data_IF_494914592129
#
_entry.id   IF_494914592129
#
_cell.length_a   1.000
_cell.length_b   1.000
_cell.length_c   1.000
_cell.angle_alpha   90.00
_cell.angle_beta   90.00
_cell.angle_gamma   90.00
#
_symmetry.space_group_name_H-M   'P 1'
#
loop_
_entity.id
_entity.type
_entity.pdbx_description
1 polymer ?
#
# COMPACT_ATOMS: atom_id res chain seq x y z
N UNK A 1 36.18 -73.43 24.86
CA UNK A 1 36.51 -72.33 23.80
C UNK A 1 35.67 -71.82 22.81
N UNK A 2 34.74 -72.58 22.21
CA UNK A 2 34.41 -71.93 20.81
C UNK A 2 32.50 -71.64 21.58
N UNK A 3 32.73 -72.36 22.53
CA UNK A 3 31.05 -71.33 23.73
C UNK A 3 31.58 -70.16 24.11
N UNK A 4 32.51 -69.65 25.12
CA UNK A 4 33.17 -68.90 25.68
C UNK A 4 33.41 -67.45 24.10
N UNK A 5 34.05 -68.09 23.26
CA UNK A 5 33.72 -66.59 22.34
C UNK A 5 32.38 -66.40 21.51
N UNK A 6 31.49 -67.12 21.21
CA UNK A 6 29.76 -66.80 20.66
C UNK A 6 29.16 -65.92 22.13
N UNK A 7 29.42 -66.22 23.42
CA UNK A 7 29.31 -65.59 24.53
C UNK A 7 29.54 -64.28 24.58
N UNK A 8 30.78 -64.40 24.39
CA UNK A 8 31.43 -62.93 24.16
C UNK A 8 31.37 -61.81 22.91
N UNK A 9 31.05 -62.84 21.67
CA UNK A 9 30.42 -61.52 20.52
C UNK A 9 28.38 -61.62 20.74
N UNK A 10 28.22 -62.22 21.74
CA UNK A 10 26.63 -61.98 21.84
C UNK A 10 26.86 -60.67 23.10
N UNK A 11 27.75 -60.76 24.13
CA UNK A 11 27.95 -59.56 25.20
C UNK A 11 28.40 -58.45 24.29
N UNK A 12 29.24 -58.91 23.35
CA UNK A 12 29.62 -57.49 22.49
C UNK A 12 28.33 -56.59 21.23
N UNK A 13 27.80 -57.75 21.38
CA UNK A 13 26.93 -57.22 19.81
C UNK A 13 25.51 -56.42 20.77
N UNK A 14 25.41 -57.17 21.96
CA UNK A 14 24.13 -56.29 22.83
C UNK A 14 25.18 -55.31 23.67
N UNK A 15 26.29 -55.01 23.76
CA UNK A 15 26.81 -53.75 23.83
C UNK A 15 26.85 -52.81 23.48
N UNK A 16 27.57 -53.52 22.23
CA UNK A 16 27.22 -52.57 21.09
C UNK A 16 25.60 -52.20 20.47
N UNK A 17 24.60 -52.48 20.54
CA UNK A 17 23.63 -52.42 20.08
C UNK A 17 22.71 -50.98 21.37
N UNK A 18 23.70 -51.70 22.60
CA UNK A 18 22.88 -50.41 23.54
C UNK A 18 23.71 -49.13 23.51
N UNK A 19 24.89 -49.03 23.13
CA UNK A 19 25.38 -47.91 22.62
C UNK A 19 25.16 -47.35 21.47
N UNK A 20 24.65 -47.81 20.33
CA UNK A 20 24.21 -47.51 19.40
C UNK A 20 22.97 -46.72 20.03
N UNK A 21 22.48 -47.22 20.69
CA UNK A 21 20.46 -47.02 21.15
C UNK A 21 20.77 -45.78 21.86
N UNK A 22 22.00 -44.84 22.50
CA UNK A 22 22.43 -43.91 23.60
C UNK A 22 22.77 -42.46 22.67
N UNK A 23 23.49 -43.10 21.74
CA UNK A 23 24.05 -41.68 20.72
C UNK A 23 22.51 -40.90 20.12
N UNK A 24 21.59 -41.20 20.10
CA UNK A 24 19.76 -40.64 19.46
C UNK A 24 19.31 -40.14 19.87
N UNK A 25 19.58 -39.49 21.39
CA UNK A 25 18.84 -39.20 22.38
C UNK A 25 19.57 -37.72 23.01
N UNK A 26 19.12 -37.06 21.74
CA UNK A 26 19.86 -35.56 22.02
C UNK A 26 19.14 -34.23 21.43
N UNK A 27 17.97 -34.25 20.42
CA UNK A 27 17.86 -33.55 20.18
C UNK A 27 16.25 -33.18 20.34
N UNK A 28 16.00 -32.79 21.51
CA UNK A 28 14.29 -32.51 21.74
C UNK A 28 14.05 -31.45 20.91
N UNK A 29 13.19 -31.59 19.62
CA UNK A 29 12.58 -30.71 19.18
C UNK A 29 11.62 -30.35 19.41
N UNK A 30 11.63 -28.78 20.05
CA UNK A 30 9.97 -28.40 20.99
C UNK A 30 9.37 -28.00 19.40
N UNK A 31 8.74 -28.56 19.15
CA UNK A 31 7.34 -28.15 18.32
C UNK A 31 6.57 -27.46 19.19
N UNK A 32 6.55 -26.15 18.61
CA UNK A 32 5.05 -25.43 19.24
C UNK A 32 3.63 -26.12 18.80
N UNK A 33 2.95 -26.37 19.38
CA UNK A 33 1.51 -26.39 19.11
C UNK A 33 0.19 -25.90 19.41
N UNK A 34 0.34 -24.45 19.79
CA UNK A 34 -0.19 -23.54 20.11
C UNK A 34 -1.01 -23.57 18.50
N UNK A 35 -2.22 -22.66 18.94
CA UNK A 35 -3.12 -22.27 17.89
C UNK A 35 -2.58 -21.39 17.18
N UNK A 36 -1.92 -20.66 17.43
CA UNK A 36 -1.31 -19.36 16.76
C UNK A 36 0.06 -20.27 16.22
N UNK A 37 0.69 -20.75 16.40
CA UNK A 37 1.67 -21.46 16.04
C UNK A 37 1.44 -22.41 14.79
N UNK A 38 0.36 -22.93 14.40
CA UNK A 38 -0.64 -23.95 14.13
C UNK A 38 -0.94 -23.21 12.54
N UNK A 39 -1.88 -22.38 12.75
CA UNK A 39 -2.26 -21.50 12.14
C UNK A 39 -1.48 -20.24 11.25
N UNK A 40 -0.16 -19.80 12.14
CA UNK A 40 1.16 -19.64 11.45
C UNK A 40 1.88 -20.84 10.57
N UNK A 41 1.50 -21.53 11.44
CA UNK A 41 2.32 -22.64 10.11
C UNK A 41 1.56 -23.06 8.83
N UNK A 42 0.60 -23.36 8.84
CA UNK A 42 -0.16 -23.44 8.27
C UNK A 42 -0.45 -22.40 6.87
N UNK A 43 -0.25 -20.80 7.40
CA UNK A 43 -0.06 -19.76 6.62
C UNK A 43 0.80 -19.96 5.49
N UNK A 44 2.32 -20.11 5.75
CA UNK A 44 3.67 -20.44 5.44
C UNK A 44 3.57 -21.45 4.69
N UNK A 45 3.25 -22.97 4.86
CA UNK A 45 2.74 -23.99 3.95
C UNK A 45 1.78 -23.66 2.99
N UNK A 46 1.02 -22.93 2.65
CA UNK A 46 -0.02 -22.45 1.80
C UNK A 46 0.40 -21.35 1.14
N UNK A 47 1.97 -20.33 1.16
CA UNK A 47 2.57 -20.17 0.46
C UNK A 47 3.31 -20.45 -0.30
N UNK A 48 4.37 -21.31 -0.06
CA UNK A 48 5.20 -22.35 -0.64
C UNK A 48 5.10 -23.00 -1.42
N UNK A 49 6.09 -23.41 -2.23
CA UNK A 49 5.70 -24.34 -3.07
C UNK A 49 7.36 -25.35 -3.42
N UNK A 50 6.39 -26.47 -2.48
CA UNK A 50 7.69 -27.52 -2.32
C UNK A 50 8.37 -28.11 -2.76
N UNK A 51 7.94 -28.58 -4.25
CA UNK A 51 8.93 -28.96 -5.17
C UNK A 51 9.78 -28.10 -5.97
N UNK A 52 10.01 -27.33 -5.48
CA UNK A 52 11.24 -26.46 -6.13
C UNK A 52 12.21 -26.28 -5.02
N UNK A 53 13.47 -26.14 -5.33
CA UNK A 53 14.37 -26.56 -4.48
C UNK A 53 15.11 -25.19 -3.70
N UNK A 54 14.71 -24.88 -2.63
CA UNK A 54 15.59 -23.70 -2.07
C UNK A 54 16.51 -23.05 -2.68
N UNK A 55 17.30 -23.53 -2.94
CA UNK A 55 18.79 -23.41 -3.25
C UNK A 55 19.25 -23.40 -4.82
N UNK A 56 17.67 -23.63 -5.77
CA UNK A 56 18.01 -23.18 -6.87
C UNK A 56 16.57 -22.14 -7.09
N UNK A 57 15.92 -21.56 -6.51
CA UNK A 57 14.76 -20.35 -6.65
C UNK A 57 14.20 -20.26 -5.46
N UNK A 58 14.65 -19.84 -4.22
CA UNK A 58 14.32 -19.73 -2.83
C UNK A 58 13.26 -18.57 -3.06
N UNK A 59 12.97 -17.65 -4.23
CA UNK A 59 11.47 -17.15 -4.17
C UNK A 59 10.47 -18.15 -5.05
N UNK A 60 10.47 -18.55 -5.56
CA UNK A 60 9.55 -20.06 -5.99
C UNK A 60 9.17 -20.62 -5.10
N UNK A 61 10.36 -21.09 -4.14
CA UNK A 61 9.91 -21.85 -3.23
C UNK A 61 9.21 -21.13 -2.06
N UNK A 62 9.67 -20.27 -1.64
CA UNK A 62 8.81 -19.52 -0.50
C UNK A 62 7.42 -19.37 -0.43
N UNK A 63 6.95 -18.66 -2.00
CA UNK A 63 5.96 -18.07 -2.63
C UNK A 63 5.24 -18.17 -3.94
N UNK A 64 5.81 -19.90 -4.28
CA UNK A 64 4.98 -20.08 -5.63
C UNK A 64 3.65 -20.44 -5.47
N UNK A 65 3.38 -21.09 -4.28
CA UNK A 65 2.55 -21.10 -3.36
C UNK A 65 1.10 -20.10 -4.37
N UNK A 66 1.66 -18.80 -2.74
CA UNK A 66 1.17 -17.42 -3.33
C UNK A 66 0.79 -17.06 -4.94
N UNK A 67 2.24 -17.06 -5.74
CA UNK A 67 1.87 -16.56 -6.91
C UNK A 67 0.80 -17.63 -7.74
N UNK A 68 0.11 -18.88 -7.60
CA UNK A 68 -0.44 -19.50 -7.85
C UNK A 68 -1.70 -19.45 -7.53
N UNK A 69 -1.87 -18.73 -6.59
CA UNK A 69 -3.54 -18.70 -5.45
C UNK A 69 -3.95 -17.49 -6.36
N UNK A 70 -3.01 -16.59 -6.14
CA UNK A 70 -3.52 -15.04 -5.94
C UNK A 70 -4.14 -14.41 -7.19
N UNK A 71 -4.89 -14.24 -7.60
CA UNK A 71 -5.46 -12.97 -8.48
C UNK A 71 -5.42 -11.78 -8.58
N UNK A 72 -5.27 -11.20 -9.13
CA UNK A 72 -4.71 -9.52 -9.48
C UNK A 72 -6.29 -8.74 -9.70
N UNK A 73 -6.60 -8.63 -8.75
CA UNK A 73 -8.03 -7.79 -8.09
C UNK A 73 -7.99 -6.54 -9.53
N UNK A 74 -9.41 -5.89 -10.13
CA UNK A 74 -9.56 -5.35 -10.99
C UNK A 74 -9.01 -3.65 -10.46
N UNK A 75 -7.63 -3.35 -11.71
CA UNK A 75 -7.46 -2.43 -11.12
C UNK A 75 -6.05 -2.52 -10.29
N UNK A 76 -5.41 -3.66 -10.17
CA UNK A 76 -4.40 -3.46 -9.50
C UNK A 76 -3.45 -4.54 -10.18
N UNK A 77 -2.14 -3.81 -10.27
CA UNK A 77 -1.21 -4.33 -11.24
C UNK A 77 -0.10 -4.94 -10.86
N UNK A 78 -0.23 -4.86 -9.17
CA UNK A 78 0.85 -5.69 -8.06
C UNK A 78 0.16 -6.14 -7.33
N UNK A 79 0.43 -7.47 -6.89
CA UNK A 79 -0.06 -7.43 -5.33
C UNK A 79 0.61 -8.24 -4.62
N UNK A 80 0.88 -8.10 -3.30
CA UNK A 80 1.66 -8.80 -2.22
C UNK A 80 1.00 -9.31 -0.55
N UNK A 81 1.64 -10.06 -0.19
CA UNK A 81 0.82 -10.11 1.20
C UNK A 81 0.86 -9.23 1.94
N UNK A 82 1.57 -7.97 2.07
CA UNK A 82 1.30 -6.66 2.83
C UNK A 82 0.01 -6.04 2.16
N UNK A 83 -0.26 -5.83 1.00
CA UNK A 83 -1.61 -5.65 -0.09
C UNK A 83 -2.71 -6.16 0.65
N UNK A 84 -2.36 -7.37 0.58
CA UNK A 84 -3.25 -8.55 1.06
C UNK A 84 -4.11 -7.73 2.73
N UNK A 85 -3.13 -7.56 3.53
CA UNK A 85 -2.95 -6.88 4.89
C UNK A 85 -3.48 -6.08 4.85
N UNK A 86 -2.98 -4.77 4.42
CA UNK A 86 -3.93 -3.67 3.94
C UNK A 86 -5.23 -4.00 3.29
N UNK A 87 -5.45 -4.56 2.26
CA UNK A 87 -7.33 -4.85 2.32
C UNK A 87 -8.07 -5.28 3.44
N UNK A 88 -7.73 -6.01 4.53
CA UNK A 88 -8.19 -6.62 5.38
C UNK A 88 -8.66 -5.34 6.46
N UNK A 89 -7.33 -4.58 6.76
CA UNK A 89 -7.59 -3.97 7.69
C UNK A 89 -8.55 -2.78 7.05
N UNK A 90 -8.52 -1.99 6.05
CA UNK A 90 -9.39 -1.50 5.24
C UNK A 90 -10.77 -1.74 5.40
N UNK A 91 -11.16 -3.01 5.02
CA UNK A 91 -12.41 -3.79 5.36
C UNK A 91 -12.70 -4.12 6.79
N UNK A 92 -11.90 -4.19 7.60
CA UNK A 92 -12.13 -3.96 9.11
C UNK A 92 -12.35 -2.52 9.24
N UNK A 93 -12.22 -1.49 9.06
CA UNK A 93 -11.96 0.01 9.62
C UNK A 93 -13.26 0.29 8.56
N UNK A 94 -13.77 0.34 7.33
CA UNK A 94 -15.35 0.58 6.81
C UNK A 94 -16.39 0.15 7.23
N UNK A 95 -16.31 -1.15 7.51
CA UNK A 95 -17.20 -2.25 8.66
C UNK A 95 -17.28 -1.32 10.36
N UNK A 96 -16.00 -0.51 10.84
CA UNK A 96 -16.46 -0.53 11.78
C UNK A 96 -16.73 1.43 11.72
N UNK A 97 -16.61 2.39 10.75
CA UNK A 97 -17.11 3.39 10.11
C UNK A 97 -18.52 3.12 10.12
N UNK A 98 -19.15 2.24 9.12
CA UNK A 98 -20.17 2.35 8.66
C UNK A 98 -21.11 1.60 9.76
N UNK A 99 -20.27 1.13 10.99
CA UNK A 99 -21.49 0.44 12.44
C UNK A 99 -21.73 1.67 12.84
N UNK A 100 -20.75 2.91 13.04
CA UNK A 100 -20.81 3.97 13.77
C UNK A 100 -21.85 4.63 12.97
N UNK A 101 -21.67 5.09 12.12
CA UNK A 101 -22.79 5.87 11.52
C UNK A 101 -23.86 5.29 11.05
N UNK A 102 -24.03 3.82 11.37
CA UNK A 102 -25.48 3.52 11.33
C UNK A 102 -26.17 2.98 12.69
N UNK A 103 -25.59 2.93 13.98
CA UNK A 103 -25.81 2.37 15.14
C UNK A 103 -25.56 2.90 15.60
N UNK A 104 -24.73 4.08 16.12
CA UNK A 104 -24.20 4.93 17.64
C UNK A 104 -24.94 6.63 16.97
N UNK A 105 -25.45 6.95 18.29
CA UNK A 105 -26.34 7.80 18.10
C UNK A 105 -24.81 9.29 18.28
N UNK A 106 -25.02 10.20 16.90
CA UNK A 106 -23.49 11.04 16.39
C UNK A 106 -23.49 11.97 17.54
N UNK A 107 -24.60 12.83 18.07
CA UNK A 107 -24.15 13.27 19.15
C UNK A 107 -23.49 12.94 20.65
N UNK A 108 -23.91 11.62 20.80
CA UNK A 108 -22.94 11.03 21.70
C UNK A 108 -21.16 11.03 21.86
N UNK A 109 -21.09 10.78 20.61
CA UNK A 109 -19.56 10.31 19.96
C UNK A 109 -18.85 11.81 20.81
N UNK A 110 -17.48 11.57 20.71
CA UNK A 110 -16.51 12.73 21.08
C UNK A 110 -16.34 13.16 19.22
N UNK A 111 -15.70 14.08 19.08
CA UNK A 111 -15.99 15.59 18.50
C UNK A 111 -15.00 14.56 17.34
N UNK A 112 -14.07 14.32 17.70
CA UNK A 112 -13.10 13.49 16.43
C UNK A 112 -12.92 12.37 15.79
N UNK A 113 -14.44 11.65 16.58
CA UNK A 113 -15.18 10.78 16.00
C UNK A 113 -16.75 10.97 15.15
N UNK A 114 -17.38 12.01 15.67
CA UNK A 114 -17.99 12.79 14.49
C UNK A 114 -17.50 12.81 13.22
N UNK A 115 -16.43 13.81 13.54
CA UNK A 115 -15.49 14.29 12.07
C UNK A 115 -15.66 13.53 11.65
N UNK A 116 -15.01 12.18 11.77
CA UNK A 116 -14.99 10.96 11.01
C UNK A 116 -15.98 10.42 10.13
N UNK A 117 -17.34 10.34 10.95
CA UNK A 117 -18.41 9.65 10.73
C UNK A 117 -18.67 10.83 9.92
N UNK A 118 -18.85 12.21 9.84
CA UNK A 118 -19.29 12.82 8.76
C UNK A 118 -18.20 12.32 7.43
N UNK A 119 -16.83 12.57 7.74
CA UNK A 119 -16.40 12.29 6.11
C UNK A 119 -16.74 11.20 5.62
N UNK A 120 -16.54 10.40 6.30
CA UNK A 120 -17.14 9.08 6.03
C UNK A 120 -18.90 9.07 5.00
N UNK A 121 -19.64 9.31 5.89
CA UNK A 121 -20.88 9.85 5.28
C UNK A 121 -20.77 9.91 3.77
N UNK A 122 -20.16 11.69 3.62
CA UNK A 122 -20.28 12.17 2.60
C UNK A 122 -19.16 11.58 1.66
N UNK A 123 -18.51 10.68 2.05
CA UNK A 123 -17.45 9.77 0.61
C UNK A 123 -18.41 8.44 0.65
N UNK A 124 -19.44 8.08 1.29
CA UNK A 124 -20.16 6.92 0.56
C UNK A 124 -21.73 6.96 0.03
N UNK A 125 -22.27 8.77 0.25
CA UNK A 125 -23.11 8.78 -0.34
C UNK A 125 -22.80 9.37 -1.75
N UNK A 126 -23.10 8.00 -2.83
CA UNK A 126 -23.36 8.15 -4.37
C UNK A 126 -24.31 9.16 -4.85
N UNK A 127 -25.47 9.81 -4.32
CA UNK A 127 -26.32 10.94 -4.86
C UNK A 127 -25.44 11.95 -4.19
N UNK A 128 -24.45 12.44 -3.81
CA UNK A 128 -23.96 13.66 -3.86
C UNK A 128 -23.44 14.04 -4.80
N UNK A 129 -23.49 15.01 -5.78
CA UNK A 129 -23.12 15.19 -6.91
C UNK A 129 -23.27 16.95 -6.90
N UNK A 130 -21.69 16.81 -5.95
CA UNK A 130 -21.24 18.37 -6.50
C UNK A 130 -20.90 19.05 -7.64
N UNK A 131 -20.70 18.05 -8.38
CA UNK A 131 -19.91 18.10 -9.82
C UNK A 131 -18.21 18.76 -9.46
N UNK A 132 -17.55 19.87 -10.57
CA UNK A 132 -16.56 20.44 -10.66
C UNK A 132 -16.89 21.95 -9.89
N UNK A 133 -18.13 21.88 -9.74
CA UNK A 133 -18.42 23.33 -8.85
C UNK A 133 -17.54 24.21 -7.60
N UNK A 134 -17.20 23.15 -6.87
CA UNK A 134 -16.65 23.37 -5.52
C UNK A 134 -15.32 23.06 -5.70
N UNK A 135 -14.84 22.29 -6.84
CA UNK A 135 -13.42 22.74 -6.92
C UNK A 135 -13.26 24.08 -8.35
N UNK A 136 -13.35 24.04 -9.11
CA UNK A 136 -13.62 25.75 -9.64
C UNK A 136 -13.73 27.17 -8.27
N UNK A 137 -14.01 26.89 -8.05
CA UNK A 137 -14.62 28.08 -6.73
C UNK A 137 -12.98 27.97 -5.91
N UNK A 138 -12.10 27.50 -5.28
CA UNK A 138 -10.96 27.01 -5.01
C UNK A 138 -10.07 27.33 -5.95
N UNK A 139 -10.43 27.12 -7.14
CA UNK A 139 -9.49 27.44 -8.25
C UNK A 139 -9.42 28.82 -8.30
N UNK A 140 -10.58 29.80 -7.97
CA UNK A 140 -10.58 30.87 -8.79
C UNK A 140 -10.46 31.97 -7.24
N UNK A 141 -10.07 31.18 -5.92
CA UNK A 141 -9.63 32.05 -4.85
C UNK A 141 -8.17 31.83 -5.13
N UNK A 142 -7.72 30.42 -5.60
CA UNK A 142 -6.38 30.32 -6.32
C UNK A 142 -5.63 31.57 -7.43
N UNK A 143 -6.80 32.00 -8.09
CA UNK A 143 -6.03 33.24 -8.84
C UNK A 143 -6.81 32.70 -9.85
N UNK A 144 -7.25 31.70 -10.74
CA UNK A 144 -8.58 31.28 -11.65
C UNK A 144 -7.59 30.14 -12.41
N UNK A 145 -8.11 29.55 -13.75
CA UNK A 145 -7.33 28.84 -14.41
C UNK A 145 -7.25 29.25 -15.54
N UNK A 146 -6.06 29.54 -16.05
CA UNK A 146 -6.01 30.62 -17.28
C UNK A 146 -6.86 30.27 -18.79
N UNK A 147 -6.70 28.88 -18.87
CA UNK A 147 -7.35 27.48 -19.95
C UNK A 147 -9.23 27.99 -19.81
N UNK A 148 -9.37 28.12 -18.53
CA UNK A 148 -11.29 28.40 -18.24
C UNK A 148 -11.69 29.78 -18.22
N UNK A 149 -10.68 30.67 -17.89
CA UNK A 149 -10.87 32.32 -18.02
C UNK A 149 -10.68 32.84 -18.66
N UNK A 150 -9.88 32.43 -19.60
CA UNK A 150 -8.73 33.16 -21.00
C UNK A 150 -7.67 34.18 -20.80
N UNK A 151 -7.66 34.67 -19.14
CA UNK A 151 -6.92 35.67 -18.27
C UNK A 151 -6.57 35.47 -16.51
N UNK A 152 -5.53 35.72 -16.85
CA UNK A 152 -4.93 36.13 -15.51
C UNK A 152 -5.25 36.91 -14.85
N UNK A 153 -5.44 36.88 -13.45
CA UNK A 153 -6.02 38.66 -12.59
C UNK A 153 -4.70 39.37 -12.98
N UNK A 154 -5.01 40.96 -13.44
CA UNK A 154 -3.91 41.98 -13.76
C UNK A 154 -3.12 41.96 -12.46
N UNK A 155 -3.23 41.70 -11.06
CA UNK A 155 -1.97 41.50 -10.23
C UNK A 155 -1.83 40.34 -9.94
N UNK A 156 -1.68 39.19 -10.78
CA UNK A 156 -1.25 37.35 -10.61
C UNK A 156 0.18 37.75 -10.04
N UNK A 157 0.20 36.95 -9.25
CA UNK A 157 1.85 36.65 -8.74
C UNK A 157 1.95 34.78 -8.20
N UNK A 158 2.95 34.58 -8.64
CA UNK A 158 3.38 32.91 -8.43
C UNK A 158 2.90 32.45 -7.09
N UNK A 159 3.88 33.60 -6.26
CA UNK A 159 3.78 33.03 -5.16
C UNK A 159 2.35 33.12 -4.36
N UNK A 160 1.70 34.00 -4.87
CA UNK A 160 0.00 33.84 -4.44
C UNK A 160 -0.73 33.01 -4.33
N UNK A 161 -0.68 32.53 -5.83
CA UNK A 161 -0.79 31.22 -6.16
C UNK A 161 -0.76 30.34 -5.16
N UNK A 162 0.89 29.89 -5.07
CA UNK A 162 1.30 28.72 -4.26
C UNK A 162 0.59 28.90 -3.04
N UNK A 163 1.19 30.38 -2.48
CA UNK A 163 0.25 30.25 -1.20
C UNK A 163 -1.37 30.21 -0.83
N UNK A 164 -1.89 29.99 -1.99
CA UNK A 164 -3.46 29.65 -1.90
C UNK A 164 -3.60 28.18 -2.29
N UNK A 165 -2.97 27.71 -2.90
CA UNK A 165 -3.22 26.02 -2.96
C UNK A 165 -2.21 25.47 -2.25
N UNK A 166 -1.22 25.50 -1.29
CA UNK A 166 -0.93 25.36 0.10
C UNK A 166 -1.93 25.81 1.08
N UNK A 167 -2.72 26.35 1.25
CA UNK A 167 -3.90 26.91 1.84
C UNK A 167 -4.72 26.04 1.95
N UNK A 168 -5.68 26.02 0.66
CA UNK A 168 -6.34 25.23 0.42
C UNK A 168 -6.17 23.71 -0.08
N UNK A 169 -5.12 23.10 0.72
CA UNK A 169 -4.66 21.40 0.44
C UNK A 169 -5.08 21.09 -0.86
N UNK A 170 -4.56 21.96 -1.83
CA UNK A 170 -5.30 21.67 -3.18
C UNK A 170 -4.16 20.43 -4.29
N UNK A 171 -4.68 18.93 -4.30
CA UNK A 171 -3.68 18.22 -4.95
C UNK A 171 -3.01 18.88 -6.34
N UNK A 172 -1.76 18.40 -6.24
CA UNK A 172 -0.60 18.59 -7.89
C UNK A 172 -0.47 19.93 -8.39
N UNK A 173 -0.79 21.40 -7.13
CA UNK A 173 -0.27 22.39 -7.86
C UNK A 173 1.28 23.61 -6.99
N UNK A 174 2.20 22.69 -7.32
CA UNK A 174 3.43 23.44 -7.03
C UNK A 174 4.31 23.37 -7.57
N UNK A 175 5.12 24.19 -7.97
CA UNK A 175 6.12 23.79 -8.57
C UNK A 175 7.50 23.58 -8.02
N UNK A 176 7.20 23.95 -6.65
CA UNK A 176 8.47 23.26 -5.34
C UNK A 176 7.59 23.07 -4.04
N UNK A 177 7.69 21.68 -4.00
CA UNK A 177 7.47 21.14 -2.46
C UNK A 177 8.36 22.01 -1.56
N UNK A 178 7.47 22.45 -0.74
CA UNK A 178 8.18 23.30 0.55
C UNK A 178 7.69 22.23 1.82
N UNK A 179 8.33 21.99 2.29
CA UNK A 179 8.33 21.18 3.66
C UNK A 179 9.40 21.44 4.93
N UNK A 180 9.13 21.84 5.94
CA UNK A 180 9.52 21.66 7.35
C UNK A 180 9.40 20.44 8.20
N UNK A 181 11.11 20.12 8.04
CA UNK A 181 11.59 18.54 8.33
C UNK A 181 12.59 19.31 9.92
N UNK A 182 12.28 18.15 10.69
CA UNK A 182 12.94 18.54 11.98
C UNK A 182 14.10 17.98 11.78
N UNK A 183 14.94 18.60 11.84
CA UNK A 183 16.74 18.51 12.16
C UNK A 183 17.05 18.54 13.58
N UNK A 184 16.94 17.82 14.50
CA UNK A 184 17.06 17.93 16.07
C UNK A 184 18.60 18.44 16.61
N UNK A 185 18.35 19.90 16.97
CA UNK A 185 17.46 20.77 17.94
C UNK A 185 16.85 21.41 16.37
N UNK A 186 16.58 21.95 15.32
CA UNK A 186 16.51 22.82 14.84
C UNK A 186 15.31 22.03 13.71
N UNK A 187 15.06 23.31 12.75
CA UNK A 187 13.69 23.03 11.81
C UNK A 187 13.88 23.61 10.48
N UNK A 188 14.33 22.71 9.61
CA UNK A 188 14.56 23.22 8.63
C UNK A 188 13.69 23.13 7.44
N UNK A 189 13.57 24.61 6.59
CA UNK A 189 12.57 24.33 5.58
C UNK A 189 13.18 23.47 4.08
N UNK A 190 12.77 22.70 3.72
CA UNK A 190 12.89 22.15 2.31
C UNK A 190 12.99 22.75 1.03
N UNK A 191 13.41 22.89 0.46
CA UNK A 191 12.77 22.66 -0.84
C UNK A 191 12.93 21.74 -1.93
N UNK A 192 12.26 21.08 -2.59
CA UNK A 192 12.08 20.26 -3.03
C UNK A 192 11.63 20.31 -4.83
N UNK A 193 12.00 19.47 -6.16
CA UNK A 193 11.54 19.39 -6.79
C UNK A 193 9.74 18.75 -6.91
N UNK A 194 8.79 19.39 -7.74
CA UNK A 194 7.58 19.10 -7.73
C UNK A 194 7.66 17.51 -7.89
N UNK A 195 6.18 16.66 -7.40
CA UNK A 195 5.71 15.65 -7.61
C UNK A 195 5.27 16.03 -9.17
N UNK A 196 6.01 15.00 -10.14
CA UNK A 196 5.08 15.00 -11.76
C UNK A 196 4.40 13.81 -11.49
N UNK A 197 2.72 13.93 -12.15
CA UNK A 197 1.93 13.03 -12.45
C UNK A 197 2.49 12.08 -12.88
N UNK A 198 3.22 12.06 -14.02
CA UNK A 198 4.04 10.99 -14.43
C UNK A 198 5.66 11.18 -14.52
N UNK A 199 6.16 9.71 -15.00
CA UNK A 199 7.32 9.52 -14.26
C UNK A 199 8.65 10.53 -15.35
N UNK A 200 9.23 11.32 -14.83
CA UNK A 200 9.98 11.92 -15.83
C UNK A 200 10.66 11.58 -16.72
N UNK A 201 11.06 10.21 -16.83
CA UNK A 201 11.71 9.20 -18.07
C UNK A 201 10.71 8.97 -18.75
N UNK A 202 9.81 8.95 -18.28
CA UNK A 202 8.03 8.79 -19.95
C UNK A 202 7.87 9.58 -20.03
N UNK A 203 7.84 11.33 -19.85
CA UNK A 203 7.83 12.49 -20.12
C UNK A 203 8.78 13.07 -20.50
N UNK A 204 10.05 12.50 -20.87
CA UNK A 204 11.25 13.30 -21.51
C UNK A 204 11.06 11.89 -23.12
N UNK A 205 10.14 11.20 -23.08
CA UNK A 205 10.09 10.48 -24.66
C UNK A 205 9.60 11.25 -25.40
N UNK A 206 8.93 12.30 -24.88
CA UNK A 206 7.65 13.38 -25.95
C UNK A 206 6.15 13.04 -26.17
N UNK A 207 5.55 13.29 -26.83
CA UNK A 207 4.46 13.51 -27.06
C UNK A 207 4.33 12.61 -28.46
N UNK A 208 4.73 12.17 -28.95
CA UNK A 208 4.32 10.82 -29.69
C UNK A 208 4.84 9.77 -29.10
N UNK A 209 5.31 9.86 -27.57
CA UNK A 209 5.04 8.20 -26.64
C UNK A 209 3.53 8.57 -26.56
N UNK A 210 3.36 6.58 -26.52
CA UNK A 210 1.27 6.51 -26.37
C UNK A 210 1.16 7.00 -24.95
N UNK A 211 2.25 6.61 -23.82
CA UNK A 211 1.92 6.99 -21.92
C UNK A 211 1.37 8.55 -22.22
N UNK A 212 2.58 9.59 -22.94
CA UNK A 212 2.38 11.01 -22.74
C UNK A 212 1.15 11.50 -23.50
N UNK A 213 1.04 10.58 -24.74
CA UNK A 213 -0.19 10.98 -25.31
C UNK A 213 -1.57 10.94 -24.82
N UNK A 214 -1.47 10.12 -24.05
CA UNK A 214 -2.72 9.28 -23.14
C UNK A 214 -2.78 10.34 -21.83
N UNK A 215 -1.72 11.19 -21.06
CA UNK A 215 -2.21 11.42 -20.33
C UNK A 215 -2.39 13.30 -20.56
N UNK A 216 -1.51 13.74 -21.91
CA UNK A 216 -2.40 14.95 -22.70
C UNK A 216 -3.58 14.59 -22.98
N UNK A 217 -3.97 13.36 -23.21
CA UNK A 217 -5.72 13.56 -23.77
C UNK A 217 -6.63 13.15 -22.38
N UNK A 218 -6.08 12.89 -21.25
CA UNK A 218 -6.89 12.70 -19.74
C UNK A 218 -6.26 14.26 -19.56
N UNK A 219 -5.68 14.94 -19.22
CA UNK A 219 -5.49 16.76 -18.77
C UNK A 219 -6.92 17.06 -19.61
N UNK A 220 -7.22 16.96 -21.19
CA UNK A 220 -8.01 17.63 -22.15
C UNK A 220 -9.40 17.30 -21.38
N UNK A 221 -9.56 16.07 -21.46
CA UNK A 221 -10.86 15.63 -20.80
C UNK A 221 -11.25 16.04 -19.27
N UNK A 222 -9.85 16.39 -18.54
CA UNK A 222 -10.41 16.68 -17.18
C UNK A 222 -10.84 18.55 -17.57
N UNK A 223 -9.98 19.40 -18.48
CA UNK A 223 -10.44 20.58 -19.04
C UNK A 223 -11.80 20.73 -19.45
N UNK A 224 -12.09 19.95 -20.00
CA UNK A 224 -13.54 19.54 -20.76
C UNK A 224 -14.44 19.54 -19.51
N UNK A 225 -13.94 18.61 -18.23
CA UNK A 225 -15.23 18.50 -17.77
C UNK A 225 -15.10 19.66 -16.96
N UNK A 226 -14.21 20.60 -16.99
CA UNK A 226 -14.66 21.88 -16.18
C UNK A 226 -14.79 22.98 -16.76
N UNK A 227 -14.87 22.29 -18.09
CA UNK A 227 -15.78 24.05 -19.05
C UNK A 227 -14.82 24.43 -20.24
N UNK A 228 -13.94 23.76 -20.61
CA UNK A 228 -12.84 24.11 -20.63
C UNK A 228 -13.49 23.66 -23.04
N UNK A 229 -13.18 24.81 -23.81
CA UNK A 229 -13.46 24.20 -25.23
C UNK A 229 -12.24 23.08 -25.99
N UNK A 230 -12.82 22.14 -26.29
CA UNK A 230 -12.46 21.30 -26.44
C UNK A 230 -11.51 21.42 -27.64
N UNK A 231 -11.45 22.46 -28.86
CA UNK A 231 -11.25 22.56 -29.85
C UNK A 231 -9.96 24.08 -29.28
N UNK A 232 -9.56 24.82 -28.78
CA UNK A 232 -8.66 25.91 -27.80
C UNK A 232 -7.53 24.95 -27.34
#
# INVERSE_FOLDING_TARGET
IALVFLLLCIFGLLVFWKQRQSNISGFQLHVCLSESCNYTAQRFLENMESGVQPCDDFYQFACGGFLNKTVLPSGKRTTSVVDELEDKVHEELDFILKNLSLHVEYDSLPKPYRDLVSLYSLCMDDNYTSGVSEAQKLFQEAGGWPLLDHKLPDKWTFQETEKSFQKNCLPGGSLLELSLELEYPDVALTVRKPKLMLPEDLLAKGASNPGVTRYISYMTDIAVMYGADKEE
#
